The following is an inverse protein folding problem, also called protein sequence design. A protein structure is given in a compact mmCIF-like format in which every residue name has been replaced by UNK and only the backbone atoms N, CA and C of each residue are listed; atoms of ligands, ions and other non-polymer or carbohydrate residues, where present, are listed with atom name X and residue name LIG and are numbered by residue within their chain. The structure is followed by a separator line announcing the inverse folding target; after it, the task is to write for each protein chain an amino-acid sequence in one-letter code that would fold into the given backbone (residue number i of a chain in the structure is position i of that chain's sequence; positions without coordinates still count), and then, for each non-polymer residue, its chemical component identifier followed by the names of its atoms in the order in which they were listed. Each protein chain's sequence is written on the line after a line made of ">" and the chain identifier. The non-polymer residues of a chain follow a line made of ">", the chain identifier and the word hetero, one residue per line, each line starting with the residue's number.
data_IF_611563056686
#
_entry.id   IF_611563056686
#
_cell.length_a   1.000
_cell.length_b   1.000
_cell.length_c   1.000
_cell.angle_alpha   90.00
_cell.angle_beta   90.00
_cell.angle_gamma   90.00
#
_symmetry.space_group_name_H-M   'P 1'
#
loop_
_entity.id
_entity.type
_entity.pdbx_description
1 polymer ?
#
# COMPACT_ATOMS: atom_id res chain seq x y z
N UNK A 1 -2.81 -12.02 -15.11
CA UNK A 1 -3.66 -12.22 -13.83
C UNK A 1 -4.54 -10.67 -13.36
N UNK A 2 -4.33 -9.32 -14.09
CA UNK A 2 -4.37 -8.26 -13.43
C UNK A 2 -6.23 -8.17 -13.86
N UNK A 3 -6.73 -9.34 -14.86
CA UNK A 3 -8.22 -8.87 -15.64
C UNK A 3 -9.50 -9.55 -14.66
N UNK A 4 -9.31 -9.92 -13.77
CA UNK A 4 -10.38 -10.91 -13.02
C UNK A 4 -10.90 -10.43 -11.87
N UNK A 5 -10.18 -9.27 -12.00
CA UNK A 5 -10.51 -8.29 -10.02
C UNK A 5 -12.15 -7.61 -10.73
N UNK A 6 -12.94 -8.03 -9.70
CA UNK A 6 -14.31 -6.90 -10.12
C UNK A 6 -14.01 -5.66 -9.96
N UNK A 7 -15.12 -4.78 -11.02
CA UNK A 7 -14.92 -3.04 -11.00
C UNK A 7 -15.09 -2.91 -9.34
N UNK A 8 -14.35 -1.83 -8.80
CA UNK A 8 -14.23 -1.38 -7.80
C UNK A 8 -15.30 -0.09 -7.96
N UNK A 9 -16.92 -1.13 -6.58
CA UNK A 9 -18.20 -0.47 -6.64
C UNK A 9 -17.45 1.41 -6.89
N UNK A 10 -17.37 1.80 -5.72
CA UNK A 10 -16.35 3.14 -5.51
C UNK A 10 -16.87 3.65 -6.98
N UNK A 11 -15.51 2.84 -8.00
CA UNK A 11 -15.29 3.43 -9.15
C UNK A 11 -16.54 3.40 -10.11
N UNK A 12 -17.01 2.66 -9.75
CA UNK A 12 -18.49 2.42 -10.47
C UNK A 12 -19.68 3.67 -10.45
N UNK A 13 -19.54 4.19 -8.82
CA UNK A 13 -20.80 5.01 -8.19
C UNK A 13 -20.22 6.04 -8.56
N UNK A 14 -18.96 6.75 -8.82
CA UNK A 14 -18.42 7.84 -8.11
C UNK A 14 -17.55 8.64 -9.29
N UNK A 15 -17.42 7.61 -10.62
CA UNK A 15 -16.64 8.00 -11.15
C UNK A 15 -14.67 8.08 -10.70
N UNK A 16 -14.64 8.15 -9.25
CA UNK A 16 -13.33 8.30 -9.05
C UNK A 16 -12.77 7.34 -8.32
N UNK A 17 -11.41 6.96 -8.43
CA UNK A 17 -10.69 5.45 -7.42
C UNK A 17 -10.89 6.12 -6.01
N UNK A 18 -11.05 5.13 -4.70
CA UNK A 18 -10.78 5.46 -3.75
C UNK A 18 -9.30 5.70 -3.49
N UNK A 19 -8.67 5.81 -2.42
CA UNK A 19 -7.85 5.75 -1.31
C UNK A 19 -7.37 4.34 -1.54
N UNK A 20 -7.56 3.22 -1.63
CA UNK A 20 -7.29 1.77 -1.92
C UNK A 20 -7.20 1.10 -2.95
N UNK A 21 -7.88 2.14 -4.06
CA UNK A 21 -7.33 1.59 -5.26
C UNK A 21 -6.03 0.85 -6.38
N UNK A 22 -5.81 -0.05 -6.28
CA UNK A 22 -4.75 -0.57 -6.99
C UNK A 22 -4.09 -1.29 -6.10
N UNK A 23 -4.66 -1.44 -4.38
CA UNK A 23 -3.75 -2.08 -3.44
C UNK A 23 -3.39 -3.59 -3.95
N UNK A 24 -4.32 -4.39 -4.27
CA UNK A 24 -3.70 -5.72 -5.06
C UNK A 24 -3.00 -5.83 -6.52
N UNK A 25 -2.96 -4.88 -7.44
CA UNK A 25 -2.24 -4.99 -8.04
C UNK A 25 -0.58 -4.31 -7.68
N UNK A 26 -0.73 -3.78 -6.83
CA UNK A 26 0.59 -3.12 -6.49
C UNK A 26 1.31 -4.15 -5.66
N UNK A 27 0.70 -5.17 -4.80
CA UNK A 27 0.78 -6.12 -3.97
C UNK A 27 1.12 -7.08 -5.16
N UNK A 28 0.68 -7.37 -6.36
CA UNK A 28 0.86 -8.97 -7.48
C UNK A 28 2.54 -8.16 -8.22
N UNK A 29 2.16 -6.51 -8.38
CA UNK A 29 3.20 -5.76 -9.12
C UNK A 29 4.71 -6.51 -7.94
N UNK A 30 4.62 -5.95 -6.60
CA UNK A 30 5.70 -6.72 -5.76
C UNK A 30 6.31 -8.13 -5.87
N UNK A 31 4.82 -8.91 -5.88
CA UNK A 31 5.40 -10.51 -5.88
C UNK A 31 6.16 -10.57 -7.22
N UNK A 32 5.57 -9.91 -8.50
CA UNK A 32 6.79 -9.86 -9.38
C UNK A 32 7.98 -9.65 -9.36
N UNK A 33 8.38 -9.20 -8.53
CA UNK A 33 10.17 -8.24 -7.97
C UNK A 33 10.28 -7.17 -8.70
N UNK A 34 9.14 -6.36 -9.23
CA UNK A 34 8.53 -4.80 -10.36
C UNK A 34 8.28 -3.98 -9.27
N UNK A 35 8.99 -3.87 -7.68
CA UNK A 35 8.96 -2.53 -6.90
C UNK A 35 8.48 -1.04 -7.22
N UNK A 36 9.24 -0.28 -8.81
CA UNK A 36 9.01 0.69 -9.13
C UNK A 36 7.67 0.80 -9.87
N UNK A 37 7.28 -0.49 -10.39
CA UNK A 37 5.71 -0.59 -11.03
C UNK A 37 4.92 -0.75 -9.67
N UNK A 38 4.98 -1.32 -8.67
CA UNK A 38 3.95 -1.19 -7.44
C UNK A 38 3.93 0.11 -6.92
N UNK A 39 5.02 1.11 -6.70
CA UNK A 39 4.81 2.56 -6.59
C UNK A 39 3.93 3.21 -6.92
N UNK A 40 4.14 3.35 -8.71
CA UNK A 40 3.36 3.82 -9.94
C UNK A 40 1.74 3.31 -9.68
N UNK A 41 2.01 1.85 -9.12
CA UNK A 41 -0.23 1.45 -9.19
C UNK A 41 -0.75 2.11 -8.07
N UNK A 42 0.08 2.29 -6.66
CA UNK A 42 -0.40 2.97 -5.77
C UNK A 42 0.75 3.35 -4.23
N UNK A 43 1.15 4.13 -4.38
CA UNK A 43 2.46 4.21 -3.59
C UNK A 43 2.36 3.76 -1.81
N UNK A 44 1.34 3.98 -1.44
CA UNK A 44 0.90 3.94 -0.21
C UNK A 44 0.76 2.23 0.55
N UNK A 45 -0.02 1.61 -0.75
CA UNK A 45 0.27 0.27 -0.47
C UNK A 45 1.20 -0.45 -0.88
N UNK A 46 2.53 -0.03 -1.68
CA UNK A 46 3.72 -0.45 -2.17
C UNK A 46 4.39 -0.82 -0.91
N UNK A 47 4.59 0.71 -0.18
CA UNK A 47 4.98 0.96 0.65
C UNK A 47 4.81 -0.01 2.38
N UNK A 48 3.22 -0.17 2.16
CA UNK A 48 2.91 -1.08 3.05
C UNK A 48 3.01 -2.52 3.30
N UNK A 49 2.93 -3.08 1.83
CA UNK A 49 3.10 -4.31 1.52
C UNK A 49 4.76 -4.55 1.64
N UNK A 50 5.35 -4.00 1.25
CA UNK A 50 7.03 -3.84 1.68
C UNK A 50 7.28 -4.07 2.87
N UNK A 51 7.01 -3.10 3.52
CA UNK A 51 7.10 -2.62 4.93
C UNK A 51 6.28 -4.02 6.12
N UNK A 52 5.27 -4.62 5.15
CA UNK A 52 4.72 -6.15 5.88
C UNK A 52 5.91 -7.39 5.70
N UNK A 53 6.34 -7.02 4.72
CA UNK A 53 7.01 -8.08 4.25
C UNK A 53 8.41 -8.44 4.59
N UNK A 54 9.27 -7.24 4.51
CA UNK A 54 10.45 -6.53 5.40
C UNK A 54 10.46 -7.33 6.65
N UNK A 55 9.44 -6.27 7.56
CA UNK A 55 9.28 -6.52 8.55
C UNK A 55 9.18 -8.13 9.38
N UNK A 56 8.09 -8.72 8.72
CA UNK A 56 7.60 -10.46 8.84
C UNK A 56 9.28 -10.71 8.35
N UNK A 57 10.29 -10.49 7.66
CA UNK A 57 11.46 -11.36 7.26
C UNK A 57 12.14 -11.02 8.54
N UNK A 58 12.43 -10.04 9.10
CA UNK A 58 13.08 -9.09 9.64
C UNK A 58 12.73 -10.10 11.19
N UNK A 59 11.13 -10.27 11.65
CA UNK A 59 10.85 -10.94 13.01
C UNK A 59 11.06 -12.55 12.44
N UNK A 60 10.70 -12.89 11.70
CA UNK A 60 11.50 -14.58 11.28
C UNK A 60 12.68 -14.70 11.87
N UNK A 61 13.81 -13.74 11.33
CA UNK A 61 15.11 -14.16 11.14
C UNK A 61 15.75 -13.72 12.91
N UNK A 62 15.11 -12.75 13.08
CA UNK A 62 15.10 -12.52 14.98
C UNK A 62 14.66 -13.85 15.66
N UNK A 63 13.75 -14.27 15.20
CA UNK A 63 13.32 -15.66 16.00
C UNK A 63 13.73 -16.69 15.73
N UNK A 64 14.24 -17.09 14.57
CA UNK A 64 15.73 -17.97 14.49
C UNK A 64 16.63 -17.85 15.55
N UNK A 65 17.47 -16.55 15.01
CA UNK A 65 18.53 -16.03 16.17
C UNK A 65 18.14 -16.10 17.57
N UNK A 66 16.63 -16.69 17.89
CA UNK A 66 16.50 -16.46 19.56
C UNK A 66 16.65 -15.46 19.94
N UNK A 67 16.65 -14.70 19.36
CA UNK A 67 16.32 -12.60 19.84
C UNK A 67 15.10 -12.41 20.14
N UNK A 68 14.60 -12.06 20.96
CA UNK A 68 13.33 -10.86 21.53
C UNK A 68 12.68 -10.72 20.42
N UNK A 69 11.72 -10.23 20.48
CA UNK A 69 11.19 -9.23 18.94
C UNK A 69 10.62 -8.08 19.35
N UNK A 70 11.65 -6.88 18.58
CA UNK A 70 11.12 -5.43 19.67
C UNK A 70 9.50 -5.43 19.53
N UNK A 71 9.14 -4.92 20.23
CA UNK A 71 7.73 -4.94 20.56
C UNK A 71 7.33 -3.35 19.49
N UNK A 72 6.78 -3.07 19.10
CA UNK A 72 6.49 -2.34 18.08
C UNK A 72 5.44 -1.07 19.26
N UNK A 73 6.53 0.26 18.84
CA UNK A 73 5.88 1.38 19.82
C UNK A 73 4.45 1.65 19.54
N UNK A 74 3.20 2.00 20.88
CA UNK A 74 2.28 2.44 20.78
C UNK A 74 2.45 3.53 19.59
N UNK A 75 1.49 3.48 18.67
CA UNK A 75 1.17 5.30 18.11
C UNK A 75 1.02 6.48 18.33
N UNK A 76 1.63 7.29 18.99
CA UNK A 76 1.34 8.66 19.70
C UNK A 76 0.31 8.88 18.64
N UNK A 77 -0.61 9.82 18.99
CA UNK A 77 -2.29 10.58 18.90
C UNK A 77 -1.51 11.52 17.52
N UNK A 78 -0.12 12.25 17.61
CA UNK A 78 0.31 12.97 16.90
C UNK A 78 0.52 12.11 15.48
N UNK A 79 0.65 11.23 15.31
CA UNK A 79 0.72 10.50 14.17
C UNK A 79 -0.64 10.39 13.01
N UNK A 80 -1.65 10.71 13.33
CA UNK A 80 -2.96 10.64 12.81
C UNK A 80 -2.88 11.89 11.86
N UNK A 81 -2.57 13.08 11.89
CA UNK A 81 -1.96 14.13 10.89
C UNK A 81 -1.42 13.79 9.80
N UNK A 82 0.08 13.31 9.44
CA UNK A 82 1.29 12.82 9.42
C UNK A 82 0.12 11.50 8.48
N UNK A 83 -0.45 10.60 8.82
CA UNK A 83 -0.94 9.62 8.73
C UNK A 83 -2.26 10.05 7.50
N UNK A 84 -3.22 10.64 7.76
CA UNK A 84 -4.45 11.25 6.96
C UNK A 84 -3.54 12.46 5.96
N UNK A 85 -2.13 12.93 6.08
CA UNK A 85 -2.01 13.32 4.79
C UNK A 85 -1.42 12.66 4.09
N UNK A 86 -0.63 12.00 4.54
CA UNK A 86 -0.03 10.44 3.56
C UNK A 86 -1.43 9.81 2.70
N UNK A 87 -2.49 9.61 3.49
CA UNK A 87 -4.03 9.08 3.11
C UNK A 87 -4.09 10.19 1.97
N UNK A 88 -4.89 11.39 2.41
CA UNK A 88 -4.66 11.97 1.00
C UNK A 88 -3.55 12.77 -0.08
N UNK A 89 -2.61 12.55 0.41
CA UNK A 89 -1.52 12.88 -0.82
C UNK A 89 -1.39 11.71 -1.88
N UNK A 90 -1.54 10.23 -1.03
CA UNK A 90 -1.74 8.99 -2.30
C UNK A 90 -2.90 9.13 -2.80
N UNK A 91 -3.93 9.88 -2.13
CA UNK A 91 -5.86 9.87 -3.30
C UNK A 91 -5.30 10.20 -3.78
N UNK A 92 -4.82 11.73 -4.43
CA UNK A 92 -4.67 12.75 -5.11
C UNK A 92 -3.88 12.15 -6.14
N UNK A 93 -2.91 11.87 -5.58
CA UNK A 93 -2.19 10.99 -6.68
C UNK A 93 -3.10 10.30 -7.49
N UNK A 94 -3.27 9.31 -7.16
CA UNK A 94 -4.60 7.99 -7.41
C UNK A 94 -5.53 8.62 -8.61
N UNK A 95 -5.95 9.94 -8.09
CA UNK A 95 -7.27 10.50 -8.63
C UNK A 95 -6.38 11.22 -10.45
N UNK A 96 -5.25 12.01 -9.91
CA UNK A 96 -4.60 12.76 -11.00
C UNK A 96 -4.29 11.45 -11.91
N UNK A 97 -3.54 10.29 -11.42
CA UNK A 97 -3.22 9.47 -12.63
C UNK A 97 -4.25 8.78 -13.28
N UNK A 98 -5.86 8.40 -12.78
CA UNK A 98 -6.86 8.19 -13.09
C UNK A 98 -7.13 9.08 -14.63
N UNK A 99 -7.01 10.73 -14.17
CA UNK A 99 -7.67 11.51 -14.97
C UNK A 99 -6.51 11.80 -16.14
N UNK A 100 -5.47 11.17 -15.93
CA UNK A 100 -4.17 11.40 -17.35
C UNK A 100 -4.24 10.25 -17.66
N UNK A 101 -5.03 8.65 -17.30
CA UNK A 101 -5.05 7.74 -18.51
C UNK A 101 -6.28 7.68 -18.83
N UNK A 102 -7.18 8.46 -18.66
CA UNK A 102 -8.12 8.73 -19.76
C UNK A 102 -8.20 9.47 -20.98
#
# INVERSE_FOLDING_TARGET
>A
MAAALPPCPFLALTGLPCAACGTTRAALSLAEGRPLAALAVNPLAALGWGAAVAGGLAALLLRLAGRPLPLLPGWPHRWRWPLAAALGANWLYLVARHLTAR
#
